data_IF_284091301675
#
_entry.id   IF_284091301675
#
_cell.length_a   1.000
_cell.length_b   1.000
_cell.length_c   1.000
_cell.angle_alpha   90.00
_cell.angle_beta   90.00
_cell.angle_gamma   90.00
#
_symmetry.space_group_name_H-M   'P 1'
#
loop_
_entity.id
_entity.type
_entity.pdbx_description
1 polymer ?
2 non-polymer ?
3 non-polymer ?
4 non-polymer ?
5 non-polymer ?
6 water ?
#
# COMPACT_ATOMS: atom_id res chain seq x y z
N UNK A 1 -22.42 -2.65 18.98
CA UNK A 1 -22.36 -1.33 18.36
C UNK A 1 -21.74 -1.38 16.95
N UNK A 2 -22.35 -0.63 16.03
CA UNK A 2 -22.03 -0.69 14.61
C UNK A 2 -20.58 -0.31 14.34
N UNK A 3 -19.96 -0.97 13.35
CA UNK A 3 -18.63 -0.58 12.91
C UNK A 3 -18.77 0.53 11.87
N UNK A 4 -18.21 1.70 12.17
CA UNK A 4 -18.44 2.92 11.42
C UNK A 4 -17.27 3.27 10.50
N UNK A 5 -17.57 4.06 9.47
CA UNK A 5 -16.50 4.60 8.65
C UNK A 5 -15.66 5.59 9.46
N UNK A 6 -14.45 5.82 8.96
CA UNK A 6 -13.49 6.67 9.64
C UNK A 6 -12.83 7.62 8.64
N UNK A 7 -12.67 8.87 9.05
CA UNK A 7 -11.85 9.80 8.30
C UNK A 7 -10.76 10.34 9.23
N UNK A 8 -10.03 11.34 8.76
CA UNK A 8 -9.03 11.98 9.59
C UNK A 8 -9.70 13.03 10.46
N UNK A 9 -9.15 13.22 11.66
CA UNK A 9 -9.70 14.24 12.55
C UNK A 9 -9.20 15.63 12.20
N UNK A 10 -8.05 15.73 11.54
CA UNK A 10 -7.39 16.99 11.35
C UNK A 10 -6.58 16.92 10.05
N UNK A 11 -6.12 18.09 9.61
CA UNK A 11 -5.27 18.17 8.43
C UNK A 11 -3.87 17.72 8.81
N UNK A 12 -3.21 17.01 7.90
CA UNK A 12 -1.89 16.45 8.08
C UNK A 12 -1.01 16.91 6.94
N UNK A 13 0.21 17.37 7.26
CA UNK A 13 1.15 17.79 6.23
C UNK A 13 2.47 17.05 6.37
N UNK A 14 3.11 16.78 5.24
CA UNK A 14 4.45 16.20 5.26
C UNK A 14 5.18 16.63 3.98
N UNK A 15 6.50 16.65 4.05
CA UNK A 15 7.35 17.00 2.92
C UNK A 15 8.35 15.89 2.67
N UNK A 16 8.64 15.64 1.41
CA UNK A 16 9.66 14.67 1.09
C UNK A 16 10.02 14.73 -0.37
N UNK A 17 10.59 13.64 -0.87
CA UNK A 17 10.96 13.56 -2.28
C UNK A 17 10.46 12.26 -2.85
N UNK A 18 10.12 12.28 -4.14
CA UNK A 18 9.71 11.06 -4.82
C UNK A 18 10.87 10.09 -4.92
N UNK A 19 10.63 8.84 -4.51
CA UNK A 19 11.61 7.79 -4.68
C UNK A 19 12.12 7.73 -6.12
N UNK A 20 11.19 7.74 -7.09
CA UNK A 20 11.61 7.53 -8.47
C UNK A 20 11.93 8.84 -9.19
N UNK A 21 11.11 9.88 -8.99
CA UNK A 21 11.33 11.14 -9.69
C UNK A 21 12.43 11.98 -9.03
N UNK A 22 12.67 11.78 -7.74
CA UNK A 22 13.56 12.63 -6.98
C UNK A 22 13.05 14.03 -6.71
N UNK A 23 11.82 14.35 -7.07
CA UNK A 23 11.33 15.71 -6.94
C UNK A 23 10.81 15.98 -5.53
N UNK A 24 11.07 17.19 -5.05
CA UNK A 24 10.47 17.62 -3.79
C UNK A 24 8.96 17.70 -3.95
N UNK A 25 8.24 17.30 -2.90
CA UNK A 25 6.79 17.25 -2.99
C UNK A 25 6.23 17.55 -1.61
N UNK A 26 5.15 18.34 -1.59
CA UNK A 26 4.39 18.65 -0.39
C UNK A 26 3.12 17.81 -0.39
N UNK A 27 2.88 17.12 0.71
CA UNK A 27 1.72 16.24 0.84
C UNK A 27 0.80 16.82 1.90
N UNK A 28 -0.51 16.72 1.66
CA UNK A 28 -1.51 17.20 2.62
C UNK A 28 -2.64 16.20 2.69
N UNK A 29 -2.91 15.68 3.88
CA UNK A 29 -4.04 14.77 4.08
C UNK A 29 -5.18 15.54 4.73
N UNK A 30 -6.38 15.40 4.18
CA UNK A 30 -7.56 16.14 4.62
C UNK A 30 -8.73 15.18 4.89
N UNK A 31 -9.57 15.51 5.89
CA UNK A 31 -10.80 14.73 6.08
C UNK A 31 -11.66 14.74 4.82
N UNK A 32 -12.51 13.72 4.71
CA UNK A 32 -13.44 13.58 3.62
C UNK A 32 -14.76 13.03 4.14
N UNK A 33 -15.88 13.32 3.48
CA UNK A 33 -17.17 12.82 3.95
C UNK A 33 -17.31 11.32 3.74
N UNK A 34 -18.39 10.77 4.29
CA UNK A 34 -18.62 9.34 4.21
C UNK A 34 -18.70 8.91 2.74
N UNK A 35 -18.27 7.68 2.48
CA UNK A 35 -18.32 7.06 1.16
C UNK A 35 -17.51 7.83 0.13
N UNK A 36 -16.52 8.63 0.55
CA UNK A 36 -15.60 9.22 -0.40
C UNK A 36 -14.54 8.24 -0.87
N UNK A 37 -14.08 7.32 -0.01
CA UNK A 37 -12.88 6.55 -0.30
C UNK A 37 -11.65 7.43 -0.13
N UNK A 38 -10.49 6.93 -0.58
CA UNK A 38 -9.27 7.72 -0.64
C UNK A 38 -9.19 8.36 -2.01
N UNK A 39 -8.94 9.67 -2.05
CA UNK A 39 -8.88 10.38 -3.33
C UNK A 39 -7.59 11.18 -3.39
N UNK A 40 -6.77 10.90 -4.41
CA UNK A 40 -5.58 11.71 -4.61
C UNK A 40 -5.92 12.92 -5.47
N UNK A 41 -5.13 13.97 -5.30
CA UNK A 41 -5.48 15.26 -5.89
C UNK A 41 -4.20 16.03 -6.16
N UNK A 42 -3.93 16.32 -7.44
CA UNK A 42 -2.74 17.08 -7.82
C UNK A 42 -3.09 18.57 -7.77
N UNK A 43 -2.64 19.23 -6.71
CA UNK A 43 -2.92 20.65 -6.51
C UNK A 43 -1.90 21.55 -7.18
N UNK A 44 -0.85 20.98 -7.77
CA UNK A 44 0.06 21.76 -8.60
C UNK A 44 -0.54 22.05 -9.96
N UNK A 45 -1.65 21.42 -10.30
CA UNK A 45 -2.29 21.63 -11.59
C UNK A 45 -3.50 22.55 -11.45
N UNK A 46 -3.90 23.13 -12.57
CA UNK A 46 -5.04 24.04 -12.62
C UNK A 46 -5.83 23.75 -13.89
N UNK A 47 -7.05 23.19 -13.80
CA UNK A 47 -7.69 22.87 -12.52
C UNK A 47 -7.02 21.72 -11.79
N UNK A 48 -7.38 21.55 -10.52
CA UNK A 48 -6.88 20.40 -9.76
C UNK A 48 -7.48 19.13 -10.34
N UNK A 49 -6.65 18.08 -10.41
CA UNK A 49 -7.06 16.79 -10.93
C UNK A 49 -7.15 15.81 -9.78
N UNK A 50 -8.33 15.21 -9.60
CA UNK A 50 -8.57 14.25 -8.54
C UNK A 50 -8.66 12.86 -9.14
N UNK A 51 -7.93 11.91 -8.55
CA UNK A 51 -7.96 10.53 -9.01
C UNK A 51 -8.31 9.63 -7.84
N UNK A 52 -9.50 9.03 -7.84
CA UNK A 52 -9.86 8.09 -6.77
C UNK A 52 -8.88 6.92 -6.72
N UNK A 53 -8.50 6.54 -5.50
CA UNK A 53 -7.54 5.47 -5.29
C UNK A 53 -8.26 4.14 -5.45
N UNK A 54 -8.50 3.78 -6.71
CA UNK A 54 -9.31 2.62 -7.04
C UNK A 54 -8.66 1.86 -8.18
N UNK A 55 -8.91 0.54 -8.22
CA UNK A 55 -8.23 -0.35 -9.16
C UNK A 55 -8.41 0.11 -10.60
N UNK A 56 -9.62 0.57 -10.95
CA UNK A 56 -9.91 1.04 -12.30
C UNK A 56 -9.05 2.22 -12.72
N UNK A 57 -8.47 2.96 -11.78
CA UNK A 57 -7.61 4.09 -12.14
C UNK A 57 -6.13 3.75 -12.13
N UNK A 58 -5.76 2.49 -11.91
CA UNK A 58 -4.34 2.15 -11.89
C UNK A 58 -3.82 2.16 -13.32
N UNK A 59 -2.78 2.96 -13.57
CA UNK A 59 -2.12 2.95 -14.85
C UNK A 59 -0.98 1.95 -14.86
N UNK A 60 0.24 2.42 -15.14
CA UNK A 60 1.38 1.53 -15.17
C UNK A 60 1.66 0.95 -13.77
N UNK A 61 2.33 -0.19 -13.77
CA UNK A 61 2.78 -0.87 -12.57
C UNK A 61 4.20 -1.38 -12.76
N UNK A 62 4.94 -0.72 -13.67
CA UNK A 62 6.28 -1.20 -14.04
C UNK A 62 7.23 -1.16 -12.85
N UNK A 63 7.22 -0.08 -12.07
CA UNK A 63 8.02 0.03 -10.87
C UNK A 63 7.15 0.01 -9.63
N UNK A 64 6.38 1.08 -9.39
CA UNK A 64 5.49 1.20 -8.24
C UNK A 64 4.05 1.07 -8.72
N UNK A 65 3.11 1.32 -7.81
CA UNK A 65 1.72 1.42 -8.23
C UNK A 65 1.41 2.88 -8.57
N UNK A 66 0.85 3.09 -9.75
CA UNK A 66 0.62 4.42 -10.28
C UNK A 66 -0.85 4.60 -10.63
N UNK A 67 -1.41 5.75 -10.30
CA UNK A 67 -2.76 6.13 -10.72
C UNK A 67 -2.67 7.12 -11.87
N UNK A 68 -3.58 6.99 -12.83
CA UNK A 68 -3.60 7.81 -14.03
C UNK A 68 -5.01 8.31 -14.30
N UNK A 69 -5.09 9.52 -14.86
CA UNK A 69 -6.36 10.08 -15.31
C UNK A 69 -6.02 10.99 -16.49
N UNK A 70 -6.29 10.53 -17.71
CA UNK A 70 -5.81 11.27 -18.86
C UNK A 70 -4.30 11.31 -18.85
N UNK A 71 -3.74 12.52 -18.94
CA UNK A 71 -2.30 12.74 -18.97
C UNK A 71 -1.70 12.88 -17.59
N UNK A 72 -2.48 12.71 -16.53
CA UNK A 72 -2.08 13.07 -15.17
C UNK A 72 -1.79 11.80 -14.39
N UNK A 73 -0.65 11.78 -13.70
CA UNK A 73 -0.22 10.62 -12.94
C UNK A 73 -0.09 10.97 -11.47
N UNK A 74 -0.30 9.96 -10.61
CA UNK A 74 0.14 9.96 -9.23
C UNK A 74 0.94 8.68 -9.01
N UNK A 75 2.25 8.82 -8.83
CA UNK A 75 3.18 7.70 -8.72
C UNK A 75 3.34 7.24 -7.27
N UNK A 76 3.54 5.93 -7.10
CA UNK A 76 4.00 5.36 -5.84
C UNK A 76 3.01 5.60 -4.70
N UNK A 77 1.78 5.12 -4.90
CA UNK A 77 0.78 5.31 -3.84
C UNK A 77 0.79 4.19 -2.80
N UNK A 78 1.58 3.14 -3.01
CA UNK A 78 1.36 1.89 -2.27
C UNK A 78 1.71 2.01 -0.78
N UNK A 79 2.76 2.76 -0.41
CA UNK A 79 3.13 2.80 1.00
C UNK A 79 2.17 3.66 1.82
N UNK A 80 1.68 4.77 1.26
CA UNK A 80 0.69 5.56 1.97
C UNK A 80 -0.65 4.83 2.04
N UNK A 81 -1.06 4.18 0.95
CA UNK A 81 -2.31 3.43 1.00
C UNK A 81 -2.22 2.30 2.02
N UNK A 82 -1.03 1.68 2.15
CA UNK A 82 -0.84 0.66 3.17
C UNK A 82 -1.04 1.24 4.57
N UNK A 83 -0.51 2.45 4.81
CA UNK A 83 -0.72 3.10 6.10
C UNK A 83 -2.19 3.38 6.32
N UNK A 84 -2.89 3.82 5.27
CA UNK A 84 -4.32 4.09 5.41
C UNK A 84 -5.10 2.81 5.65
N UNK A 85 -4.80 1.74 4.91
CA UNK A 85 -5.48 0.48 5.16
C UNK A 85 -5.18 -0.01 6.57
N UNK A 86 -3.93 0.10 7.01
CA UNK A 86 -3.56 -0.43 8.31
C UNK A 86 -4.23 0.27 9.47
N UNK A 87 -4.54 1.56 9.32
CA UNK A 87 -5.27 2.32 10.34
C UNK A 87 -6.77 2.38 10.08
N UNK A 88 -7.26 1.69 9.06
CA UNK A 88 -8.70 1.64 8.79
C UNK A 88 -9.33 2.95 8.39
N UNK A 89 -8.60 3.79 7.66
CA UNK A 89 -9.14 5.06 7.19
C UNK A 89 -9.95 4.83 5.93
N UNK A 90 -11.24 5.15 5.98
CA UNK A 90 -12.11 4.95 4.83
C UNK A 90 -12.06 6.14 3.85
N UNK A 91 -12.08 7.36 4.37
CA UNK A 91 -12.33 8.54 3.55
C UNK A 91 -11.26 9.58 3.84
N UNK A 92 -10.65 10.11 2.77
CA UNK A 92 -9.56 11.08 2.90
C UNK A 92 -9.21 11.64 1.54
N UNK A 93 -8.82 12.91 1.53
CA UNK A 93 -8.16 13.53 0.38
C UNK A 93 -6.65 13.54 0.61
N UNK A 94 -5.89 13.19 -0.42
CA UNK A 94 -4.42 13.23 -0.37
C UNK A 94 -4.00 14.23 -1.43
N UNK A 95 -3.63 15.44 -0.99
CA UNK A 95 -3.17 16.47 -1.91
C UNK A 95 -1.66 16.35 -2.07
N UNK A 96 -1.21 16.45 -3.32
CA UNK A 96 0.21 16.39 -3.68
C UNK A 96 0.56 17.55 -4.59
N UNK A 97 1.73 18.15 -4.36
CA UNK A 97 2.20 19.25 -5.19
C UNK A 97 3.06 18.75 -6.35
N UNK A 98 3.22 17.44 -6.49
CA UNK A 98 3.99 16.86 -7.59
C UNK A 98 3.41 15.49 -7.91
N UNK A 99 3.94 14.88 -8.97
CA UNK A 99 3.35 13.63 -9.47
C UNK A 99 3.67 12.41 -8.62
N UNK A 100 4.54 12.50 -7.61
CA UNK A 100 4.89 11.31 -6.85
C UNK A 100 4.75 11.54 -5.36
N UNK A 101 4.23 10.54 -4.68
CA UNK A 101 4.10 10.56 -3.22
C UNK A 101 5.48 10.57 -2.60
N UNK A 102 5.74 11.35 -1.55
CA UNK A 102 7.07 11.33 -0.91
C UNK A 102 7.36 9.95 -0.32
N UNK A 103 8.62 9.52 -0.47
CA UNK A 103 9.04 8.21 0.03
C UNK A 103 9.24 8.18 1.56
N UNK A 104 9.49 9.33 2.20
CA UNK A 104 9.75 9.43 3.65
C UNK A 104 10.95 8.55 4.00
N UNK A 105 10.86 7.65 4.98
CA UNK A 105 11.97 6.74 5.28
C UNK A 105 11.92 5.44 4.49
N UNK A 106 11.04 5.34 3.47
CA UNK A 106 10.89 4.10 2.73
C UNK A 106 9.82 3.15 3.25
N UNK A 107 9.28 3.40 4.45
CA UNK A 107 8.28 2.53 5.05
C UNK A 107 6.93 3.25 5.14
N UNK A 108 5.98 2.64 5.84
CA UNK A 108 4.74 3.31 6.16
C UNK A 108 4.76 3.96 7.55
N UNK A 109 5.85 3.77 8.29
CA UNK A 109 5.97 4.28 9.65
C UNK A 109 5.64 5.75 9.77
N UNK A 110 6.29 6.61 8.95
CA UNK A 110 6.01 8.04 9.07
C UNK A 110 4.57 8.40 8.78
N UNK A 111 3.94 7.73 7.80
CA UNK A 111 2.54 8.01 7.53
C UNK A 111 1.62 7.58 8.67
N UNK A 112 1.83 6.38 9.22
CA UNK A 112 0.97 5.96 10.32
C UNK A 112 1.15 6.89 11.51
N UNK A 113 2.36 7.40 11.74
CA UNK A 113 2.57 8.32 12.86
C UNK A 113 1.89 9.66 12.61
N UNK A 114 2.13 10.25 11.43
CA UNK A 114 1.45 11.50 11.10
C UNK A 114 -0.07 11.36 11.24
N UNK A 115 -0.63 10.26 10.73
CA UNK A 115 -2.07 10.08 10.82
C UNK A 115 -2.53 10.00 12.27
N UNK A 116 -1.84 9.19 13.08
CA UNK A 116 -2.30 8.99 14.43
C UNK A 116 -2.08 10.22 15.30
N UNK A 117 -1.05 11.02 15.00
CA UNK A 117 -0.87 12.28 15.70
C UNK A 117 -2.04 13.23 15.44
N UNK A 118 -2.50 13.28 14.19
CA UNK A 118 -3.68 14.09 13.88
C UNK A 118 -4.93 13.50 14.53
N UNK A 119 -5.02 12.18 14.58
CA UNK A 119 -6.18 11.51 15.11
C UNK A 119 -7.15 11.08 14.01
N UNK A 120 -7.95 10.07 14.33
CA UNK A 120 -9.01 9.57 13.47
C UNK A 120 -10.35 10.06 13.98
N UNK A 121 -11.33 10.13 13.07
CA UNK A 121 -12.68 10.58 13.42
C UNK A 121 -13.69 9.55 12.91
N UNK A 122 -14.52 9.04 13.80
CA UNK A 122 -15.56 8.13 13.36
C UNK A 122 -16.69 8.90 12.71
N UNK A 123 -17.32 8.31 11.71
CA UNK A 123 -18.40 8.94 10.97
C UNK A 123 -19.69 8.13 11.06
N UNK A 124 -20.81 8.81 10.86
CA UNK A 124 -22.14 8.22 11.01
C UNK A 124 -22.52 7.45 9.75
N UNK A 125 -21.82 6.35 9.52
CA UNK A 125 -22.12 5.46 8.41
C UNK A 125 -21.45 4.12 8.65
N UNK A 126 -22.12 3.06 8.25
CA UNK A 126 -21.56 1.73 8.42
C UNK A 126 -20.32 1.57 7.54
N UNK A 127 -19.26 1.02 8.11
CA UNK A 127 -18.09 0.67 7.31
C UNK A 127 -18.41 -0.51 6.42
N UNK A 128 -18.05 -0.41 5.15
CA UNK A 128 -18.29 -1.49 4.20
C UNK A 128 -17.03 -2.34 4.06
N UNK A 129 -17.22 -3.66 4.03
CA UNK A 129 -16.13 -4.60 3.84
C UNK A 129 -16.40 -5.46 2.61
N UNK A 130 -15.32 -5.92 1.97
CA UNK A 130 -15.42 -6.86 0.87
C UNK A 130 -14.99 -8.22 1.40
N UNK A 131 -15.92 -9.15 1.46
CA UNK A 131 -15.65 -10.49 1.98
C UNK A 131 -15.40 -11.44 0.82
N UNK A 132 -14.28 -12.14 0.88
CA UNK A 132 -13.93 -13.14 -0.14
C UNK A 132 -14.77 -14.38 0.11
N UNK A 133 -15.60 -14.74 -0.86
CA UNK A 133 -16.45 -15.92 -0.77
C UNK A 133 -15.86 -17.14 -1.46
N UNK A 134 -15.02 -16.97 -2.49
CA UNK A 134 -14.41 -18.13 -3.13
C UNK A 134 -13.02 -17.74 -3.63
N UNK A 135 -12.19 -18.76 -3.78
CA UNK A 135 -10.80 -18.53 -4.13
C UNK A 135 -10.68 -17.91 -5.52
N UNK A 136 -9.78 -16.94 -5.64
CA UNK A 136 -9.47 -16.25 -6.89
C UNK A 136 -7.96 -16.16 -6.97
N UNK A 137 -7.37 -16.61 -8.07
CA UNK A 137 -5.93 -16.54 -8.23
C UNK A 137 -5.57 -16.08 -9.64
N UNK A 138 -4.44 -15.40 -9.77
CA UNK A 138 -3.86 -15.08 -11.05
C UNK A 138 -2.41 -15.55 -11.04
N UNK A 139 -1.93 -15.94 -12.21
CA UNK A 139 -0.61 -16.53 -12.37
C UNK A 139 0.05 -15.93 -13.61
N UNK A 140 1.38 -15.90 -13.58
CA UNK A 140 2.17 -15.48 -14.74
C UNK A 140 3.57 -16.08 -14.56
N UNK A 141 3.86 -17.13 -15.32
CA UNK A 141 5.12 -17.82 -15.10
C UNK A 141 5.02 -18.57 -13.78
N UNK A 142 6.02 -18.41 -12.93
CA UNK A 142 5.95 -19.01 -11.60
C UNK A 142 5.42 -18.06 -10.54
N UNK A 143 5.01 -16.85 -10.93
CA UNK A 143 4.44 -15.89 -9.99
C UNK A 143 2.95 -16.15 -9.82
N UNK A 144 2.45 -15.86 -8.63
CA UNK A 144 1.08 -16.21 -8.28
C UNK A 144 0.60 -15.28 -7.16
N UNK A 145 -0.62 -14.76 -7.31
CA UNK A 145 -1.30 -13.99 -6.27
C UNK A 145 -2.71 -14.50 -6.11
N UNK A 146 -3.14 -14.73 -4.87
CA UNK A 146 -4.36 -15.47 -4.56
C UNK A 146 -5.16 -14.74 -3.49
N UNK A 147 -6.50 -14.73 -3.64
CA UNK A 147 -7.43 -14.45 -2.55
C UNK A 147 -8.08 -15.74 -2.09
N UNK A 148 -8.09 -15.96 -0.77
CA UNK A 148 -8.69 -17.14 -0.17
C UNK A 148 -9.73 -16.73 0.88
N UNK A 149 -10.89 -17.37 0.94
CA UNK A 149 -11.82 -17.10 2.03
C UNK A 149 -11.15 -17.26 3.39
N UNK A 150 -11.42 -16.31 4.27
CA UNK A 150 -10.82 -16.28 5.59
C UNK A 150 -11.58 -15.28 6.45
N UNK A 151 -12.09 -15.73 7.59
CA UNK A 151 -12.88 -14.87 8.47
C UNK A 151 -11.91 -14.02 9.29
N UNK A 152 -11.36 -13.01 8.64
CA UNK A 152 -10.40 -12.10 9.25
C UNK A 152 -9.68 -11.34 8.16
N UNK A 153 -8.44 -10.94 8.46
CA UNK A 153 -7.56 -10.41 7.43
C UNK A 153 -6.16 -10.93 7.65
N UNK A 154 -5.62 -11.58 6.63
CA UNK A 154 -4.31 -12.22 6.72
C UNK A 154 -3.63 -12.07 5.38
N UNK A 155 -2.34 -11.74 5.42
CA UNK A 155 -1.51 -11.58 4.24
C UNK A 155 -0.27 -12.45 4.42
N UNK A 156 -0.01 -13.32 3.46
CA UNK A 156 1.20 -14.12 3.48
C UNK A 156 1.94 -13.89 2.17
N UNK A 157 3.27 -13.94 2.24
CA UNK A 157 4.08 -13.60 1.07
C UNK A 157 5.37 -14.40 1.11
N UNK A 158 5.82 -14.83 -0.06
CA UNK A 158 7.08 -15.55 -0.22
C UNK A 158 7.86 -14.94 -1.37
N UNK A 159 9.13 -14.60 -1.13
CA UNK A 159 10.00 -14.10 -2.18
C UNK A 159 11.13 -15.10 -2.41
N UNK A 160 11.80 -14.96 -3.55
CA UNK A 160 12.77 -15.95 -3.99
C UNK A 160 13.95 -15.25 -4.68
N UNK A 161 14.70 -14.46 -3.90
CA UNK A 161 15.92 -13.83 -4.39
C UNK A 161 17.09 -14.78 -4.20
N UNK A 162 17.75 -15.14 -5.30
CA UNK A 162 19.04 -15.82 -5.21
C UNK A 162 20.08 -14.72 -4.96
N UNK A 163 20.26 -14.36 -3.68
CA UNK A 163 21.19 -13.32 -3.31
C UNK A 163 21.79 -13.70 -1.96
N UNK A 164 23.09 -13.48 -1.77
CA UNK A 164 23.71 -13.80 -0.47
C UNK A 164 23.03 -13.15 0.71
N UNK A 165 22.49 -11.93 0.56
CA UNK A 165 21.87 -11.25 1.68
C UNK A 165 20.64 -12.00 2.17
N UNK A 166 20.06 -12.87 1.34
CA UNK A 166 18.86 -13.62 1.70
C UNK A 166 19.14 -15.06 2.08
N UNK A 167 20.35 -15.56 1.82
CA UNK A 167 20.75 -16.92 2.23
C UNK A 167 19.80 -18.00 1.71
N UNK A 171 12.51 -15.69 4.02
CA UNK A 171 11.93 -15.09 2.82
C UNK A 171 10.43 -15.39 2.70
N UNK A 172 9.83 -15.88 3.78
CA UNK A 172 8.39 -16.16 3.81
C UNK A 172 7.85 -15.66 5.13
N UNK A 173 6.67 -15.04 5.09
CA UNK A 173 6.01 -14.60 6.31
C UNK A 173 4.52 -14.59 6.09
N UNK A 174 3.78 -14.90 7.16
CA UNK A 174 2.32 -14.83 7.17
C UNK A 174 1.91 -14.03 8.39
N UNK A 175 1.10 -12.99 8.18
CA UNK A 175 0.69 -12.07 9.24
C UNK A 175 -0.83 -12.11 9.33
N UNK A 176 -1.34 -12.62 10.45
CA UNK A 176 -2.77 -12.64 10.74
C UNK A 176 -3.06 -11.45 11.62
N UNK A 177 -3.79 -10.46 11.09
CA UNK A 177 -3.94 -9.21 11.82
C UNK A 177 -4.98 -9.27 12.94
N UNK A 178 -5.53 -10.44 13.25
CA UNK A 178 -6.27 -10.57 14.50
C UNK A 178 -5.35 -10.83 15.69
N UNK A 179 -4.11 -11.28 15.44
CA UNK A 179 -3.14 -11.49 16.49
C UNK A 179 -1.92 -10.59 16.37
N UNK A 180 -1.78 -9.84 15.28
CA UNK A 180 -0.56 -9.12 15.00
C UNK A 180 -0.87 -7.67 14.63
N UNK A 181 -0.04 -6.76 15.14
CA UNK A 181 -0.21 -5.34 14.93
C UNK A 181 0.43 -4.94 13.61
N UNK A 182 -0.37 -4.35 12.70
CA UNK A 182 0.22 -3.75 11.50
C UNK A 182 1.24 -2.70 11.87
N UNK A 183 0.90 -1.84 12.83
CA UNK A 183 1.78 -0.75 13.22
C UNK A 183 3.13 -1.29 13.70
N UNK A 184 3.11 -2.28 14.58
CA UNK A 184 4.35 -2.73 15.20
C UNK A 184 5.16 -3.65 14.29
N UNK A 185 4.49 -4.60 13.63
CA UNK A 185 5.20 -5.67 12.94
C UNK A 185 5.33 -5.48 11.43
N UNK A 186 4.61 -4.57 10.80
CA UNK A 186 4.66 -4.39 9.37
C UNK A 186 5.06 -2.97 8.97
N UNK A 187 4.53 -1.96 9.67
CA UNK A 187 4.54 -0.60 9.13
C UNK A 187 5.94 -0.05 8.92
N UNK A 188 6.90 -0.45 9.76
CA UNK A 188 8.24 0.12 9.66
C UNK A 188 9.12 -0.56 8.61
N UNK A 189 8.61 -1.55 7.89
CA UNK A 189 9.41 -2.28 6.91
C UNK A 189 9.72 -1.37 5.73
N UNK A 190 11.01 -1.16 5.46
CA UNK A 190 11.43 -0.24 4.42
C UNK A 190 11.48 -0.92 3.06
N UNK A 191 11.23 -0.13 2.02
CA UNK A 191 11.47 -0.56 0.64
C UNK A 191 12.97 -0.83 0.44
N UNK A 192 13.30 -1.50 -0.66
CA UNK A 192 14.66 -1.97 -0.85
C UNK A 192 14.96 -2.09 -2.33
N UNK A 193 16.25 -2.00 -2.67
CA UNK A 193 16.72 -2.20 -4.03
C UNK A 193 18.16 -2.66 -4.05
N UNK A 194 18.67 -2.94 -5.25
CA UNK A 194 19.95 -3.63 -5.40
C UNK A 194 20.93 -2.80 -6.22
N UNK A 195 22.18 -2.74 -5.76
CA UNK A 195 23.22 -2.07 -6.55
C UNK A 195 23.39 -2.69 -7.93
N UNK A 196 23.01 -3.96 -8.07
CA UNK A 196 23.06 -4.62 -9.37
C UNK A 196 22.12 -3.97 -10.38
N UNK A 197 21.03 -3.36 -9.91
CA UNK A 197 20.02 -2.80 -10.81
C UNK A 197 20.13 -1.30 -10.99
N UNK A 198 20.86 -0.62 -10.11
CA UNK A 198 20.64 0.81 -9.92
C UNK A 198 21.19 1.63 -11.07
N UNK A 199 22.27 1.18 -11.71
CA UNK A 199 22.77 1.93 -12.85
C UNK A 199 21.79 1.88 -14.01
N UNK A 200 21.16 0.72 -14.26
CA UNK A 200 20.13 0.68 -15.27
C UNK A 200 18.94 1.54 -14.88
N UNK A 201 18.53 1.49 -13.60
CA UNK A 201 17.36 2.25 -13.18
C UNK A 201 17.59 3.76 -13.31
N UNK A 202 18.75 4.23 -12.82
CA UNK A 202 19.07 5.65 -12.95
C UNK A 202 19.13 6.09 -14.40
N UNK A 203 19.65 5.23 -15.30
CA UNK A 203 19.70 5.59 -16.71
C UNK A 203 18.30 5.75 -17.30
N UNK A 204 17.30 5.11 -16.72
CA UNK A 204 15.91 5.29 -17.12
C UNK A 204 15.19 6.35 -16.30
N UNK A 205 15.93 7.17 -15.54
CA UNK A 205 15.36 8.17 -14.63
C UNK A 205 14.38 7.55 -13.64
N UNK A 206 14.76 6.39 -13.12
CA UNK A 206 14.02 5.70 -12.07
C UNK A 206 14.87 5.68 -10.80
N UNK A 207 14.21 5.61 -9.64
CA UNK A 207 14.86 5.57 -8.33
C UNK A 207 15.77 6.77 -8.11
N UNK A 208 15.47 7.89 -8.75
CA UNK A 208 16.32 9.07 -8.62
C UNK A 208 16.47 9.51 -7.17
N UNK A 209 15.40 9.39 -6.39
CA UNK A 209 15.48 9.82 -5.02
C UNK A 209 15.95 8.77 -4.04
N UNK A 210 16.19 7.55 -4.51
CA UNK A 210 16.53 6.47 -3.60
C UNK A 210 17.93 6.62 -3.04
N UNK A 211 18.07 6.30 -1.75
CA UNK A 211 19.36 6.25 -1.08
C UNK A 211 19.20 5.44 0.19
N UNK A 212 20.32 5.22 0.89
CA UNK A 212 20.25 4.57 2.21
C UNK A 212 19.39 5.36 3.19
N UNK A 213 19.08 6.61 2.90
CA UNK A 213 18.22 7.38 3.81
C UNK A 213 16.76 6.95 3.73
N UNK A 214 16.34 6.34 2.63
CA UNK A 214 14.94 5.97 2.45
C UNK A 214 14.76 4.56 1.90
N UNK A 215 15.80 3.72 1.92
CA UNK A 215 15.69 2.36 1.39
C UNK A 215 16.83 1.52 1.92
N UNK A 216 16.57 0.22 2.01
CA UNK A 216 17.64 -0.76 2.21
C UNK A 216 18.34 -0.93 0.87
N UNK A 217 19.60 -0.55 0.81
CA UNK A 217 20.36 -0.62 -0.43
C UNK A 217 21.29 -1.84 -0.33
N UNK A 218 21.04 -2.84 -1.16
CA UNK A 218 21.69 -4.14 -1.05
C UNK A 218 22.77 -4.24 -2.11
N UNK A 219 24.03 -4.34 -1.69
CA UNK A 219 25.13 -4.55 -2.62
C UNK A 219 25.31 -6.04 -2.88
N UNK A 220 26.37 -6.41 -3.62
CA UNK A 220 26.65 -7.83 -3.86
C UNK A 220 26.90 -8.57 -2.54
N UNK A 221 27.76 -8.03 -1.69
CA UNK A 221 28.30 -8.75 -0.55
C UNK A 221 27.83 -8.20 0.79
N UNK A 222 26.85 -7.29 0.81
CA UNK A 222 26.36 -6.72 2.07
C UNK A 222 25.27 -5.68 1.80
N UNK A 223 24.52 -5.37 2.85
CA UNK A 223 23.63 -4.22 2.87
C UNK A 223 24.47 -2.97 3.13
N UNK A 224 24.21 -1.91 2.38
CA UNK A 224 25.02 -0.71 2.53
C UNK A 224 24.64 0.14 3.74
N UNK A 225 23.39 0.02 4.23
CA UNK A 225 22.97 0.84 5.38
C UNK A 225 23.80 0.47 6.61
N UNK A 226 24.49 1.46 7.17
CA UNK A 226 25.31 1.16 8.34
C UNK A 226 24.49 0.87 9.59
N UNK A 227 23.20 1.22 9.62
CA UNK A 227 22.44 1.08 10.85
C UNK A 227 21.70 -0.24 11.01
N UNK A 228 21.51 -1.02 9.95
CA UNK A 228 21.02 -2.38 10.11
C UNK A 228 19.51 -2.49 9.87
N UNK A 229 19.02 -3.72 9.95
CA UNK A 229 17.63 -4.01 9.61
C UNK A 229 16.70 -3.77 10.80
N UNK A 230 15.48 -3.34 10.49
CA UNK A 230 14.48 -3.06 11.52
C UNK A 230 13.76 -4.33 11.96
N UNK A 231 13.65 -5.30 11.06
CA UNK A 231 13.09 -6.62 11.33
C UNK A 231 14.06 -7.64 10.77
N UNK A 232 14.18 -8.79 11.44
CA UNK A 232 15.04 -9.84 10.90
C UNK A 232 14.61 -10.22 9.49
N UNK A 233 13.31 -10.17 9.21
CA UNK A 233 12.78 -10.44 7.87
C UNK A 233 12.17 -9.18 7.24
N UNK A 234 12.91 -8.07 7.28
CA UNK A 234 12.35 -6.81 6.82
C UNK A 234 11.94 -6.86 5.35
N UNK A 235 12.67 -7.64 4.52
CA UNK A 235 12.40 -7.65 3.08
C UNK A 235 11.01 -8.20 2.76
N UNK A 236 10.72 -9.42 3.23
CA UNK A 236 9.40 -10.01 2.97
C UNK A 236 8.31 -9.21 3.68
N UNK A 237 8.63 -8.59 4.83
CA UNK A 237 7.64 -7.75 5.48
C UNK A 237 7.33 -6.52 4.65
N UNK A 238 8.31 -5.99 3.92
CA UNK A 238 7.97 -4.86 3.05
C UNK A 238 7.07 -5.28 1.91
N UNK A 239 7.33 -6.46 1.32
CA UNK A 239 6.43 -6.98 0.28
C UNK A 239 5.00 -7.07 0.81
N UNK A 240 4.86 -7.47 2.07
CA UNK A 240 3.53 -7.56 2.69
C UNK A 240 2.93 -6.17 2.82
N UNK A 241 3.73 -5.20 3.29
CA UNK A 241 3.30 -3.81 3.30
C UNK A 241 2.81 -3.37 1.92
N UNK A 242 3.61 -3.62 0.87
CA UNK A 242 3.20 -3.29 -0.49
C UNK A 242 1.85 -3.89 -0.84
N UNK A 243 1.69 -5.19 -0.57
CA UNK A 243 0.44 -5.87 -0.92
C UNK A 243 -0.75 -5.22 -0.22
N UNK A 244 -0.58 -4.85 1.05
CA UNK A 244 -1.68 -4.25 1.79
C UNK A 244 -2.11 -2.94 1.12
N UNK A 245 -1.15 -2.11 0.73
CA UNK A 245 -1.52 -0.88 0.03
C UNK A 245 -2.10 -1.14 -1.34
N UNK A 246 -1.52 -2.10 -2.07
CA UNK A 246 -2.08 -2.45 -3.38
C UNK A 246 -3.51 -2.99 -3.26
N UNK A 247 -3.76 -3.83 -2.25
CA UNK A 247 -5.09 -4.39 -2.08
C UNK A 247 -6.10 -3.35 -1.63
N UNK A 248 -5.65 -2.25 -1.02
CA UNK A 248 -6.59 -1.22 -0.62
C UNK A 248 -7.19 -0.48 -1.81
N UNK A 249 -6.69 -0.71 -3.02
CA UNK A 249 -7.33 -0.14 -4.19
C UNK A 249 -8.68 -0.77 -4.51
N UNK A 250 -9.05 -1.85 -3.82
CA UNK A 250 -10.44 -2.30 -3.88
C UNK A 250 -11.40 -1.22 -3.41
N UNK A 251 -10.92 -0.29 -2.58
CA UNK A 251 -11.78 0.74 -2.05
C UNK A 251 -12.50 0.38 -0.77
N UNK A 252 -12.32 -0.83 -0.25
CA UNK A 252 -12.90 -1.23 1.03
C UNK A 252 -11.97 -2.23 1.71
N UNK A 253 -12.06 -2.28 3.04
CA UNK A 253 -11.29 -3.26 3.78
C UNK A 253 -11.70 -4.67 3.39
N UNK A 254 -10.72 -5.56 3.38
CA UNK A 254 -10.93 -6.93 2.94
C UNK A 254 -11.18 -7.84 4.12
N UNK A 255 -12.11 -8.77 3.95
CA UNK A 255 -12.29 -9.89 4.86
C UNK A 255 -11.87 -11.13 4.08
N UNK A 256 -10.66 -11.60 4.34
CA UNK A 256 -10.11 -12.71 3.59
C UNK A 256 -8.60 -12.75 3.74
N UNK A 257 -7.98 -13.62 2.94
CA UNK A 257 -6.54 -13.84 2.97
C UNK A 257 -5.94 -13.59 1.60
N UNK A 258 -4.81 -12.87 1.58
CA UNK A 258 -3.96 -12.73 0.39
C UNK A 258 -2.72 -13.60 0.54
N UNK A 259 -2.37 -14.31 -0.54
CA UNK A 259 -1.09 -15.01 -0.65
C UNK A 259 -0.40 -14.55 -1.91
N UNK A 260 0.83 -14.06 -1.77
CA UNK A 260 1.68 -13.74 -2.91
C UNK A 260 2.90 -14.66 -2.96
N UNK A 261 3.21 -15.17 -4.16
CA UNK A 261 4.46 -15.87 -4.41
C UNK A 261 5.18 -15.14 -5.54
N UNK A 262 6.23 -14.40 -5.19
CA UNK A 262 7.01 -13.60 -6.14
C UNK A 262 6.13 -12.59 -6.86
N UNK A 263 5.09 -12.13 -6.20
CA UNK A 263 4.18 -11.16 -6.77
C UNK A 263 4.77 -9.76 -6.67
N UNK A 264 4.20 -8.85 -7.44
CA UNK A 264 4.60 -7.44 -7.41
C UNK A 264 3.37 -6.57 -7.70
N UNK A 265 3.57 -5.26 -7.90
CA UNK A 265 2.41 -4.38 -8.07
C UNK A 265 1.58 -4.77 -9.29
N UNK A 266 2.24 -5.19 -10.37
CA UNK A 266 1.51 -5.55 -11.59
C UNK A 266 0.58 -6.74 -11.33
N UNK A 267 1.11 -7.81 -10.75
CA UNK A 267 0.27 -8.98 -10.51
C UNK A 267 -0.75 -8.72 -9.39
N UNK A 268 -0.40 -7.88 -8.42
CA UNK A 268 -1.39 -7.51 -7.41
C UNK A 268 -2.61 -6.86 -8.06
N UNK A 269 -2.38 -5.92 -8.99
CA UNK A 269 -3.51 -5.25 -9.61
C UNK A 269 -4.29 -6.20 -10.52
N UNK A 270 -3.58 -7.11 -11.20
CA UNK A 270 -4.29 -8.11 -12.00
C UNK A 270 -5.21 -8.96 -11.14
N UNK A 271 -4.76 -9.30 -9.91
CA UNK A 271 -5.62 -10.06 -9.00
C UNK A 271 -6.84 -9.25 -8.60
N UNK A 272 -6.67 -7.95 -8.34
CA UNK A 272 -7.81 -7.11 -8.02
C UNK A 272 -8.80 -7.06 -9.17
N UNK A 273 -8.30 -6.94 -10.41
CA UNK A 273 -9.21 -6.85 -11.55
C UNK A 273 -9.98 -8.16 -11.75
N UNK A 274 -9.31 -9.29 -11.50
CA UNK A 274 -9.97 -10.58 -11.63
C UNK A 274 -11.01 -10.77 -10.53
N UNK A 275 -10.67 -10.40 -9.29
CA UNK A 275 -11.63 -10.42 -8.20
C UNK A 275 -12.85 -9.59 -8.53
N UNK A 276 -12.64 -8.33 -8.92
CA UNK A 276 -13.76 -7.42 -9.15
C UNK A 276 -14.67 -7.96 -10.25
N UNK A 277 -14.10 -8.51 -11.33
CA UNK A 277 -14.92 -9.00 -12.42
C UNK A 277 -15.67 -10.27 -12.03
N UNK A 278 -15.14 -11.05 -11.11
CA UNK A 278 -15.82 -12.29 -10.71
C UNK A 278 -16.75 -12.00 -9.55
N UNK A 279 -17.92 -11.43 -9.88
CA UNK A 279 -18.87 -10.99 -8.86
C UNK A 279 -19.30 -12.12 -7.93
N UNK A 280 -19.26 -13.36 -8.41
CA UNK A 280 -19.66 -14.44 -7.51
C UNK A 280 -18.59 -14.81 -6.50
N UNK A 281 -17.40 -14.21 -6.55
CA UNK A 281 -16.33 -14.52 -5.61
C UNK A 281 -16.30 -13.62 -4.38
N UNK A 282 -17.19 -12.63 -4.29
CA UNK A 282 -17.13 -11.68 -3.19
C UNK A 282 -18.46 -10.99 -3.00
N UNK A 283 -18.64 -10.43 -1.81
CA UNK A 283 -19.83 -9.69 -1.43
C UNK A 283 -19.44 -8.56 -0.50
N UNK A 284 -20.28 -7.52 -0.46
CA UNK A 284 -20.05 -6.36 0.40
C UNK A 284 -20.89 -6.52 1.65
N UNK A 285 -20.25 -6.39 2.82
CA UNK A 285 -20.94 -6.57 4.10
C UNK A 285 -20.67 -5.38 5.00
N UNK A 286 -21.60 -5.15 5.92
CA UNK A 286 -21.47 -4.18 7.00
C UNK A 286 -21.73 -4.89 8.31
N UNK A 287 -21.40 -4.23 9.42
CA UNK A 287 -21.60 -4.80 10.74
C UNK A 287 -22.37 -3.82 11.62
N UNK A 288 -23.72 -3.83 11.54
CA UNK A 288 -24.51 -3.08 12.50
C UNK A 288 -24.46 -3.72 13.88
N UNK A 289 -24.39 -5.05 13.91
CA UNK A 289 -24.13 -5.83 15.11
C UNK A 289 -22.76 -6.44 14.94
N UNK A 290 -21.82 -6.08 15.81
CA UNK A 290 -20.43 -6.45 15.61
C UNK A 290 -20.05 -7.80 16.23
N UNK A 291 -21.02 -8.61 16.63
CA UNK A 291 -20.66 -9.77 17.44
C UNK A 291 -19.98 -10.85 16.60
N UNK A 292 -20.26 -10.90 15.29
CA UNK A 292 -19.58 -11.85 14.42
C UNK A 292 -18.42 -11.21 13.66
N UNK A 293 -18.14 -9.94 13.89
CA UNK A 293 -17.02 -9.30 13.21
C UNK A 293 -15.71 -10.02 13.59
N UNK A 294 -14.81 -10.26 12.63
CA UNK A 294 -13.55 -10.96 12.95
C UNK A 294 -12.63 -10.16 13.87
#
# INVERSE_FOLDING_TARGET
SMIKQRTLKNIIRATGVGLHSGEKVYLTLKPAPVDTGIVFCRTDLDPVVEIPARAENVGETTMSTTLVKGDVKVDTVEHLLSAMAGLGIDNAYVELSASEVPIMDGSAGPFVFLIQSAGLQEQEAAKKFIRIKREVSVEEGDKRAVFVPFDGFKVSFEIDFDHPVFRGRTQQASVDFSSTSFVKEVSRARTFGFMRDIEYLRSQNLALGGSVENAIVVDENRVLNEDGLRYEDEFVKHKILDAIGDLYLLGNSLIGEFRGFKSGHALNNQLLRTLIADKDAWEVVTFEDARTAPISYMRPAAAV
#
